data_IF_513827173232
#
_entry.id   IF_513827173232
#
_cell.length_a   1.000
_cell.length_b   1.000
_cell.length_c   1.000
_cell.angle_alpha   90.00
_cell.angle_beta   90.00
_cell.angle_gamma   90.00
#
_symmetry.space_group_name_H-M   'P 1'
#
loop_
_entity.id
_entity.type
_entity.pdbx_description
1 polymer ?
#
# COMPACT_ATOMS: atom_id res chain seq x y z
N UNK A 1 -5.46 -1.77 26.90
CA UNK A 1 -4.98 -1.42 25.83
C UNK A 1 -4.40 -2.53 24.69
N UNK A 2 -4.78 -3.54 24.78
CA UNK A 2 -5.34 -5.09 23.76
C UNK A 2 -6.17 -5.29 23.58
N UNK A 3 -7.28 -4.70 23.75
CA UNK A 3 -9.01 -5.28 23.49
C UNK A 3 -9.48 -4.90 22.22
N UNK A 4 -9.43 -2.90 22.69
CA UNK A 4 -9.49 -2.20 21.55
C UNK A 4 -8.68 -2.16 20.13
N UNK A 5 -7.70 -2.68 20.44
CA UNK A 5 -7.11 -2.52 19.29
C UNK A 5 -7.36 -4.02 17.96
N UNK A 6 -7.31 -5.47 19.09
CA UNK A 6 -7.98 -6.49 18.52
C UNK A 6 -9.31 -6.08 17.81
N UNK A 7 -10.36 -5.42 18.17
CA UNK A 7 -11.70 -5.13 18.12
C UNK A 7 -11.75 -4.11 16.60
N UNK A 8 -10.64 -3.25 16.65
CA UNK A 8 -10.08 -2.31 15.67
C UNK A 8 -10.00 -3.22 14.35
N UNK A 9 -9.10 -4.18 14.35
CA UNK A 9 -8.44 -4.88 13.44
C UNK A 9 -9.67 -6.09 12.94
N UNK A 10 -10.17 -6.49 14.25
CA UNK A 10 -11.68 -7.33 13.62
C UNK A 10 -12.85 -6.82 12.72
N UNK A 11 -13.21 -5.53 13.18
CA UNK A 11 -14.29 -4.55 12.09
C UNK A 11 -13.66 -4.51 10.95
N UNK A 12 -12.00 -4.03 11.01
CA UNK A 12 -12.10 -3.95 9.52
C UNK A 12 -11.83 -5.08 8.81
N UNK A 13 -11.62 -6.25 8.92
CA UNK A 13 -10.85 -7.02 8.60
C UNK A 13 -12.58 -7.90 7.75
N UNK A 14 -13.79 -7.82 8.50
CA UNK A 14 -15.21 -8.14 8.30
C UNK A 14 -15.27 -7.04 7.28
N UNK A 15 -15.49 -6.12 7.51
CA UNK A 15 -15.51 -4.83 6.66
C UNK A 15 -14.90 -5.53 4.95
N UNK A 16 -13.39 -5.53 5.31
CA UNK A 16 -12.45 -5.84 3.50
C UNK A 16 -13.68 -6.95 2.84
N UNK A 17 -13.83 -7.94 4.23
CA UNK A 17 -14.42 -9.42 3.45
C UNK A 17 -16.37 -9.04 2.89
N UNK A 18 -16.67 -8.47 3.62
CA UNK A 18 -17.86 -8.60 3.17
C UNK A 18 -17.98 -7.79 1.46
N UNK A 19 -16.96 -6.51 1.62
CA UNK A 19 -17.13 -5.60 0.40
C UNK A 19 -16.07 -7.11 -0.86
N UNK A 20 -15.56 -7.69 -0.54
CA UNK A 20 -14.46 -8.24 -1.30
C UNK A 20 -15.61 -9.43 -1.87
N UNK A 21 -16.33 -9.73 -1.16
CA UNK A 21 -17.51 -10.21 -2.41
C UNK A 21 -18.52 -9.64 -3.02
N UNK A 22 -18.36 -8.54 -2.69
CA UNK A 22 -19.28 -7.24 -3.41
C UNK A 22 -18.58 -6.88 -4.59
N UNK A 23 -17.22 -6.35 -4.59
CA UNK A 23 -16.50 -5.70 -5.69
C UNK A 23 -16.36 -6.26 -6.76
N UNK A 24 -16.12 -8.04 -6.75
CA UNK A 24 -16.41 -8.93 -8.08
C UNK A 24 -17.39 -8.84 -8.65
N UNK A 25 -18.44 -8.54 -8.44
CA UNK A 25 -20.14 -8.28 -9.10
C UNK A 25 -20.14 -6.66 -9.63
N UNK A 26 -19.02 -5.92 -9.70
CA UNK A 26 -19.33 -4.80 -10.37
C UNK A 26 -18.32 -4.33 -11.56
N UNK A 27 -18.03 -5.36 -12.40
CA UNK A 27 -17.14 -5.11 -13.30
C UNK A 27 -15.28 -4.69 -12.77
N UNK A 28 -14.97 -4.70 -11.78
CA UNK A 28 -14.02 -4.03 -11.14
C UNK A 28 -12.99 -5.23 -11.32
N UNK A 29 -11.68 -5.11 -12.54
CA UNK A 29 -11.02 -5.52 -12.72
C UNK A 29 -9.80 -5.34 -12.13
N UNK A 30 -9.36 -6.57 -11.21
CA UNK A 30 -8.03 -6.68 -10.47
C UNK A 30 -6.35 -7.03 -10.96
N UNK A 31 -5.94 -6.40 -11.05
CA UNK A 31 -4.80 -6.49 -12.01
C UNK A 31 -4.22 -8.14 -11.14
N UNK A 32 -3.47 -8.58 -11.42
CA UNK A 32 -3.05 -9.94 -10.78
C UNK A 32 -1.80 -10.09 -10.30
N UNK A 33 -1.40 -10.61 -9.28
CA UNK A 33 -0.15 -9.74 -8.35
C UNK A 33 0.97 -9.65 -9.10
N UNK A 34 1.18 -10.75 -10.65
CA UNK A 34 2.60 -11.10 -10.62
C UNK A 34 3.01 -10.13 -11.97
N UNK A 35 1.59 -9.47 -12.44
CA UNK A 35 1.90 -8.23 -13.26
C UNK A 35 2.35 -7.19 -12.44
N UNK A 36 1.89 -7.02 -11.09
CA UNK A 36 2.12 -5.64 -10.37
C UNK A 36 3.49 -6.21 -9.97
N UNK A 37 3.82 -6.95 -9.39
CA UNK A 37 5.51 -6.85 -9.02
C UNK A 37 6.35 -7.04 -10.42
N UNK A 38 5.97 -7.71 -11.61
CA UNK A 38 6.83 -7.30 -12.74
C UNK A 38 6.88 -5.58 -13.08
N UNK A 39 6.01 -5.10 -13.30
CA UNK A 39 6.28 -3.94 -13.49
C UNK A 39 6.67 -2.93 -12.46
N UNK A 40 6.14 -3.14 -11.18
CA UNK A 40 6.95 -2.52 -9.76
C UNK A 40 8.57 -2.25 -10.37
N UNK A 41 8.95 -3.75 -10.46
CA UNK A 41 10.36 -4.23 -10.74
C UNK A 41 11.11 -3.94 -11.90
N UNK A 42 10.12 -3.16 -12.70
CA UNK A 42 10.75 -3.07 -14.24
C UNK A 42 10.71 -1.42 -14.31
N UNK A 43 9.64 -0.53 -13.00
CA UNK A 43 10.03 0.90 -12.94
C UNK A 43 11.27 1.06 -12.38
N UNK A 44 11.69 0.53 -11.15
CA UNK A 44 12.36 0.55 -9.59
C UNK A 44 12.08 1.44 -9.34
N UNK A 45 11.15 1.95 -8.48
CA UNK A 45 10.78 2.87 -7.82
C UNK A 45 11.76 3.41 -6.74
N UNK A 46 12.12 4.48 -6.26
CA UNK A 46 13.26 4.99 -5.26
C UNK A 46 12.47 5.60 -3.22
N UNK A 47 12.76 5.91 -3.12
CA UNK A 47 12.54 6.64 -1.58
C UNK A 47 12.87 8.52 -1.99
N UNK A 48 12.96 8.49 -3.07
CA UNK A 48 13.50 9.86 -3.33
C UNK A 48 12.10 10.34 -4.07
N UNK A 49 11.08 9.67 -4.49
CA UNK A 49 10.68 9.88 -6.09
C UNK A 49 8.89 10.05 -5.32
N UNK A 50 8.26 10.76 -5.79
CA UNK A 50 6.80 10.56 -5.78
C UNK A 50 5.91 9.56 -6.42
N UNK A 51 5.29 8.83 -5.63
CA UNK A 51 4.38 8.12 -7.05
C UNK A 51 3.24 8.28 -6.49
N UNK A 52 2.06 7.89 -8.08
CA UNK A 52 0.42 8.33 -7.63
C UNK A 52 0.39 7.67 -8.56
N UNK A 53 -1.11 6.21 -8.21
CA UNK A 53 -1.78 5.59 -8.70
C UNK A 53 -3.17 6.68 -9.12
N UNK A 54 -3.66 6.67 -10.35
CA UNK A 54 -4.68 7.18 -10.71
C UNK A 54 -6.24 6.64 -10.44
N UNK A 55 -6.19 5.19 -10.53
CA UNK A 55 -7.01 3.88 -10.24
C UNK A 55 -6.42 3.02 -9.30
N UNK A 56 -6.35 3.34 -8.09
CA UNK A 56 -5.50 2.62 -6.58
C UNK A 56 -6.21 1.31 -6.50
N UNK A 57 -7.76 1.30 -7.02
CA UNK A 57 -8.27 0.30 -6.40
C UNK A 57 -8.28 -0.25 -5.20
N UNK A 58 -7.67 -1.42 -4.54
CA UNK A 58 -7.22 -1.96 -3.39
C UNK A 58 -6.23 -1.71 -3.09
N UNK A 59 -5.70 -0.75 -3.85
CA UNK A 59 -3.45 -0.25 -3.41
C UNK A 59 -2.68 -1.27 -4.31
N UNK A 60 -2.62 -2.12 -4.61
CA UNK A 60 -2.42 -3.28 -5.17
C UNK A 60 -0.69 -2.51 -5.94
N UNK A 61 -0.65 -1.73 -6.74
CA UNK A 61 0.84 -1.02 -7.16
C UNK A 61 1.39 -0.57 -6.25
N UNK A 62 0.65 0.54 -5.26
CA UNK A 62 1.39 1.70 -4.02
C UNK A 62 1.88 0.63 -2.91
N UNK A 63 1.60 -0.88 -2.43
CA UNK A 63 1.90 -1.47 -1.24
C UNK A 63 3.12 -2.43 -2.05
N UNK A 64 2.89 -2.87 -3.18
CA UNK A 64 4.28 -3.52 -4.00
C UNK A 64 5.33 -2.53 -4.37
N UNK A 65 4.94 -1.30 -4.65
CA UNK A 65 6.16 0.19 -4.67
C UNK A 65 6.84 0.25 -3.20
N UNK A 66 6.16 0.30 -2.07
CA UNK A 66 6.28 0.42 -0.40
C UNK A 66 7.40 -0.68 -0.59
N UNK A 67 6.73 -2.10 -0.63
CA UNK A 67 7.68 -3.50 -0.43
C UNK A 67 8.98 -3.31 -1.02
N UNK A 68 9.11 -2.80 -2.51
CA UNK A 68 10.24 -2.40 -3.23
C UNK A 68 10.96 -1.73 -2.69
N UNK A 69 10.82 -0.43 -2.44
CA UNK A 69 11.67 0.24 -1.75
C UNK A 69 12.12 -0.27 -0.02
N UNK A 70 11.28 -0.64 0.51
CA UNK A 70 11.65 -1.19 1.43
C UNK A 70 12.57 -2.36 1.26
N UNK A 71 12.95 -3.46 0.37
CA UNK A 71 13.53 -4.18 -0.19
C UNK A 71 14.76 -3.73 -0.53
N UNK A 72 15.01 -2.62 -1.16
CA UNK A 72 16.07 -2.08 -1.77
C UNK A 72 17.25 -1.55 -0.72
N UNK A 73 16.14 -1.07 0.33
CA UNK A 73 16.98 -0.17 1.38
C UNK A 73 16.97 -1.31 2.88
N UNK A 74 17.09 -3.19 2.62
CA UNK A 74 17.13 -3.53 3.53
C UNK A 74 18.00 -4.04 3.11
N UNK A 75 18.79 -4.33 4.36
CA UNK A 75 20.37 -5.18 4.21
C UNK A 75 20.26 -6.64 4.10
N UNK A 76 20.88 -7.13 2.67
CA UNK A 76 20.89 -8.47 2.45
C UNK A 76 20.82 -9.57 3.09
N UNK A 77 21.56 -9.37 4.41
CA UNK A 77 21.53 -10.32 5.81
C UNK A 77 20.08 -10.45 6.37
N UNK A 78 19.65 -9.53 6.28
CA UNK A 78 18.10 -9.32 7.01
C UNK A 78 16.80 -9.83 6.30
N UNK A 79 17.32 -9.85 5.02
CA UNK A 79 16.25 -10.24 3.78
C UNK A 79 16.20 -11.83 3.97
N UNK A 80 14.62 -12.20 3.94
CA UNK A 80 14.29 -13.60 3.78
C UNK A 80 13.72 -14.04 2.70
N UNK A 81 14.45 -15.14 1.91
CA UNK A 81 13.97 -15.46 0.37
C UNK A 81 13.30 -16.11 0.36
N UNK A 82 12.09 -16.42 0.15
CA UNK A 82 11.19 -17.78 0.25
C UNK A 82 11.45 -18.74 -0.85
N UNK A 83 10.84 -19.76 -1.13
CA UNK A 83 11.00 -21.26 -1.95
C UNK A 83 10.43 -20.35 -3.01
N UNK A 84 9.50 -19.66 -3.38
CA UNK A 84 8.96 -18.60 -4.10
C UNK A 84 9.68 -17.27 -4.96
N UNK A 85 10.90 -17.28 -4.32
CA UNK A 85 11.79 -15.96 -4.92
C UNK A 85 11.44 -14.83 -4.12
N UNK A 86 10.53 -15.11 -3.24
CA UNK A 86 9.55 -13.80 -2.74
C UNK A 86 10.92 -13.03 -1.35
N UNK A 87 10.81 -12.08 -1.50
CA UNK A 87 11.55 -11.69 -0.29
C UNK A 87 10.66 -11.17 0.91
N UNK A 88 10.93 -11.67 1.66
CA UNK A 88 10.51 -11.44 3.85
C UNK A 88 11.08 -10.60 4.34
N UNK A 89 10.61 -10.29 5.26
CA UNK A 89 11.15 -9.22 6.59
C UNK A 89 11.96 -8.46 5.93
N UNK A 90 10.92 -7.27 5.64
CA UNK A 90 11.61 -6.05 4.68
C UNK A 90 11.62 -4.90 6.07
N UNK A 91 12.17 -4.53 6.26
CA UNK A 91 12.73 -3.48 7.14
C UNK A 91 13.27 -2.19 6.73
N UNK A 92 14.10 -2.04 6.14
CA UNK A 92 14.38 -0.83 5.44
C UNK A 92 15.81 0.00 6.45
N UNK A 93 16.79 -1.23 7.01
CA UNK A 93 17.38 -0.73 7.85
C UNK A 93 18.47 0.47 7.32
N UNK A 94 18.25 0.30 5.99
CA UNK A 94 19.20 1.59 5.49
C UNK A 94 18.59 3.09 4.87
N UNK A 95 17.27 2.75 5.48
CA UNK A 95 16.72 4.29 5.09
C UNK A 95 16.98 5.22 6.45
N UNK A 96 17.43 7.06 6.04
CA UNK A 96 17.69 7.65 6.71
C UNK A 96 16.15 7.86 7.51
N UNK A 97 16.03 8.64 8.94
CA UNK A 97 15.17 9.05 9.71
C UNK A 97 14.35 9.36 8.31
N UNK A 98 14.91 10.60 8.07
CA UNK A 98 14.17 11.56 6.78
C UNK A 98 13.21 10.79 5.79
N UNK A 99 14.32 9.95 5.16
CA UNK A 99 13.63 9.43 4.23
C UNK A 99 12.60 7.80 4.62
N UNK A 100 12.93 7.39 6.17
CA UNK A 100 11.60 6.55 6.04
C UNK A 100 10.51 7.14 6.78
N UNK A 101 10.66 8.82 7.12
CA UNK A 101 9.21 9.65 7.60
C UNK A 101 8.86 10.46 6.59
N UNK A 102 9.48 10.50 4.88
CA UNK A 102 9.25 10.80 3.56
C UNK A 102 8.05 9.16 3.21
N UNK A 103 9.14 8.49 3.67
CA UNK A 103 8.39 7.32 2.47
C UNK A 103 6.74 6.89 3.09
N UNK A 104 6.71 7.18 4.33
CA UNK A 104 5.53 6.89 5.42
C UNK A 104 4.54 7.71 4.91
N UNK A 105 4.66 9.02 4.90
CA UNK A 105 3.96 10.01 5.16
C UNK A 105 3.88 10.46 3.34
N UNK A 106 4.25 10.69 2.68
CA UNK A 106 4.43 11.81 1.78
C UNK A 106 4.41 11.23 0.29
N UNK A 107 5.43 10.18 0.15
CA UNK A 107 5.79 9.33 -1.05
C UNK A 107 4.68 8.65 -1.44
N UNK A 108 3.35 8.60 -1.46
CA UNK A 108 2.17 7.70 -1.60
C UNK A 108 1.01 8.54 -1.79
N UNK A 109 0.65 8.47 -3.42
CA UNK A 109 -1.18 9.01 -3.83
C UNK A 109 -1.46 7.99 -4.83
N UNK A 110 -2.86 7.75 -4.25
CA UNK A 110 -3.75 6.93 -4.67
C UNK A 110 -5.11 7.60 -5.05
N UNK A 111 -5.86 7.72 -6.24
CA UNK A 111 -6.92 7.84 -6.23
C UNK A 111 -7.79 7.09 -7.41
N UNK A 112 -8.95 6.58 -6.63
CA UNK A 112 -10.22 6.18 -7.55
C UNK A 112 -11.56 6.50 -7.48
N UNK A 113 -12.22 6.02 -8.43
CA UNK A 113 -13.53 6.81 -8.05
C UNK A 113 -14.54 6.42 -7.35
N UNK A 114 -14.41 4.90 -6.89
CA UNK A 114 -15.27 4.32 -5.55
C UNK A 114 -14.74 4.23 -3.85
N UNK A 115 -15.42 5.10 -3.56
CA UNK A 115 -15.25 5.72 -2.15
C UNK A 115 -14.60 4.04 -0.93
N UNK A 116 -15.70 3.08 -1.23
CA UNK A 116 -14.81 1.88 -0.55
C UNK A 116 -13.78 1.19 -1.26
N UNK A 117 -13.20 1.74 -2.37
CA UNK A 117 -12.18 1.02 -2.90
C UNK A 117 -11.06 1.72 -2.24
N UNK A 118 -11.07 3.07 -2.10
CA UNK A 118 -10.46 3.92 -1.33
C UNK A 118 -10.20 3.80 0.06
N UNK A 119 -11.29 3.39 0.82
CA UNK A 119 -11.12 2.46 1.87
C UNK A 119 -10.16 1.44 2.19
N UNK A 120 -10.60 0.64 1.73
CA UNK A 120 -9.76 -0.83 1.50
C UNK A 120 -8.24 -0.67 0.82
N UNK A 121 -7.99 0.35 -0.11
CA UNK A 121 -6.94 0.57 -0.12
C UNK A 121 -6.21 1.31 1.17
N UNK A 122 -6.49 2.60 1.60
CA UNK A 122 -6.00 2.83 3.17
C UNK A 122 -5.73 1.78 4.12
N UNK A 123 -7.06 0.50 4.22
CA UNK A 123 -6.77 -0.33 5.60
C UNK A 123 -6.12 -1.07 4.73
N UNK A 124 -5.76 -1.41 3.65
CA UNK A 124 -4.01 -2.14 3.13
C UNK A 124 -2.58 -1.65 3.95
N UNK A 125 -2.91 -0.45 3.36
CA UNK A 125 -1.65 0.45 3.60
C UNK A 125 -1.27 1.20 5.18
N UNK A 126 -2.24 0.80 6.15
CA UNK A 126 -2.02 0.45 7.36
C UNK A 126 -1.63 -0.81 7.73
N UNK A 127 -2.36 -1.79 7.18
CA UNK A 127 -1.63 -3.14 7.46
C UNK A 127 -0.59 -3.33 7.37
N UNK A 128 0.29 -3.12 5.90
CA UNK A 128 1.87 -3.24 5.77
C UNK A 128 2.48 -2.26 6.32
N UNK A 129 1.79 -1.69 7.38
CA UNK A 129 2.94 -0.43 8.24
C UNK A 129 3.68 0.50 7.60
N UNK A 130 2.57 0.91 6.46
CA UNK A 130 2.85 2.72 5.79
C UNK A 130 1.62 3.62 6.47
N UNK A 131 2.07 4.44 7.21
CA UNK A 131 1.13 5.64 8.09
C UNK A 131 1.37 6.34 6.66
N UNK A 132 0.61 6.06 5.50
CA UNK A 132 0.75 7.24 4.94
C UNK A 132 -1.37 7.96 4.91
N UNK A 133 -0.63 8.87 5.75
CA UNK A 133 -1.55 10.00 5.43
C UNK A 133 -1.86 10.28 3.85
N UNK A 134 -3.52 9.39 3.51
CA UNK A 134 -3.60 9.99 2.14
C UNK A 134 -4.30 10.98 1.80
N UNK A 135 -3.61 12.09 2.68
CA UNK A 135 -4.47 13.62 2.91
C UNK A 135 -4.58 14.37 1.24
N UNK A 136 -5.26 13.15 0.10
CA UNK A 136 -4.93 14.13 -0.90
C UNK A 136 -5.80 13.38 -1.97
N UNK A 137 -6.61 12.69 -1.29
CA UNK A 137 -8.05 12.33 -1.96
C UNK A 137 -8.96 13.48 -2.06
N UNK A 138 -8.77 14.17 -3.54
CA UNK A 138 -9.52 14.91 -3.90
C UNK A 138 -10.48 14.05 -4.69
N UNK A 139 -12.04 14.35 -4.36
CA UNK A 139 -13.31 14.40 -4.89
C UNK A 139 -12.70 15.43 -5.94
N UNK A 140 -13.01 14.60 -7.45
CA UNK A 140 -13.24 15.86 -8.54
C UNK A 140 -14.49 16.33 -8.31
N UNK A 141 -14.25 17.99 -7.36
CA UNK A 141 -15.17 18.98 -7.04
C UNK A 141 -14.52 19.84 -5.89
N UNK A 142 -14.08 19.19 -4.88
CA UNK A 142 -13.85 20.02 -3.71
C UNK A 142 -12.91 20.23 -3.10
N UNK A 143 -11.77 21.10 -3.25
CA UNK A 143 -10.56 21.47 -3.21
C UNK A 143 -11.47 22.35 -1.33
N UNK A 144 -10.45 22.04 -0.48
CA UNK A 144 -10.02 22.64 1.04
C UNK A 144 -9.37 24.14 0.60
N UNK A 145 -10.36 25.55 1.11
CA UNK A 145 -9.54 26.77 1.05
C UNK A 145 -8.17 26.37 1.65
#
# INVERSE_FOLDING_TARGET
MSEQNQDMQGDIYEHITSYLKTAGLNGQFRTPRHIIRMMVSLVDPDVHQKICDPACGTGGFIINAYQHILKKYTSKNLLKVGSDGIASNLIGDKLSEKQREFLLNEQFFGYDYDNPMIQICQMNMILHGSKCEISKFYRQGIRPR
#
